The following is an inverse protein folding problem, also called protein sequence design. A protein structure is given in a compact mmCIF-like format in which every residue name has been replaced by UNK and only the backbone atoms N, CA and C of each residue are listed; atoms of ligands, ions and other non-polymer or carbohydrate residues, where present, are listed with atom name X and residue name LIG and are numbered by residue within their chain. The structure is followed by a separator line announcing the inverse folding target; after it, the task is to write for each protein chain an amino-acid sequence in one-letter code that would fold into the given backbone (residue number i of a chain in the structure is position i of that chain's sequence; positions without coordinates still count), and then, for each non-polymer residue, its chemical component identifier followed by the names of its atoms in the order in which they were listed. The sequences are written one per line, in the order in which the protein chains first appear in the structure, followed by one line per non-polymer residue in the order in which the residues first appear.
data_IF_621383258897
#
_entry.id   IF_621383258897
#
_cell.length_a   1.000
_cell.length_b   1.000
_cell.length_c   1.000
_cell.angle_alpha   90.00
_cell.angle_beta   90.00
_cell.angle_gamma   90.00
#
_symmetry.space_group_name_H-M   'P 1'
#
loop_
_entity.id
_entity.type
_entity.pdbx_description
1 polymer ?
#
# COMPACT_ATOMS: atom_id res chain seq x y z
N UNK A 1 16.34 21.78 10.90
CA UNK A 1 15.34 20.98 10.83
C UNK A 1 14.52 21.58 10.42
N UNK A 2 13.28 22.25 11.20
CA UNK A 2 12.29 23.23 10.30
C UNK A 2 12.68 23.96 8.89
N UNK A 3 13.87 24.55 8.88
CA UNK A 3 14.53 24.91 7.71
C UNK A 3 15.14 24.24 6.54
N UNK A 4 15.65 22.93 7.14
CA UNK A 4 15.47 22.09 5.88
C UNK A 4 14.28 21.63 5.41
N UNK A 5 13.22 20.99 6.04
CA UNK A 5 11.83 20.68 5.78
C UNK A 5 11.57 21.54 4.88
N UNK A 6 11.76 22.97 4.76
CA UNK A 6 10.78 24.50 4.08
C UNK A 6 12.09 24.11 2.51
N UNK A 7 12.74 24.19 2.76
CA UNK A 7 14.19 24.16 1.60
C UNK A 7 14.01 22.42 0.88
N UNK A 8 13.55 21.37 1.13
CA UNK A 8 13.26 20.19 0.79
C UNK A 8 11.96 20.45 0.15
N UNK A 9 10.58 21.02 0.17
CA UNK A 9 9.19 21.47 0.01
C UNK A 9 9.60 21.92 -1.14
N UNK A 10 10.30 23.49 -0.85
CA UNK A 10 10.56 24.17 -2.05
C UNK A 10 11.42 23.62 -3.13
N UNK A 11 12.45 23.12 -2.98
CA UNK A 11 13.10 22.20 -4.30
C UNK A 11 11.97 21.50 -4.38
N UNK A 12 11.10 20.54 -3.72
CA UNK A 12 10.00 19.48 -4.56
C UNK A 12 9.09 20.59 -5.88
N UNK A 13 8.86 21.53 -5.91
CA UNK A 13 8.38 21.91 -6.43
C UNK A 13 9.14 23.25 -7.56
N UNK A 14 10.49 23.18 -6.98
CA UNK A 14 11.14 24.34 -8.07
C UNK A 14 11.27 24.06 -9.34
N UNK A 15 10.41 25.61 -9.96
CA UNK A 15 9.93 26.10 -11.37
C UNK A 15 8.79 25.26 -12.10
N UNK A 16 7.94 24.83 -10.90
CA UNK A 16 6.44 25.01 -11.08
C UNK A 16 5.48 25.91 -11.11
N UNK A 17 4.74 26.07 -11.57
CA UNK A 17 3.55 26.92 -11.95
C UNK A 17 2.77 27.13 -10.78
N UNK A 18 1.98 28.28 -10.05
CA UNK A 18 0.99 28.09 -8.87
C UNK A 18 0.16 27.07 -9.55
N UNK A 19 -0.26 27.07 -10.67
CA UNK A 19 -1.63 25.96 -11.24
C UNK A 19 -1.04 24.66 -10.92
N UNK A 20 0.24 24.32 -11.57
CA UNK A 20 0.57 22.69 -11.15
C UNK A 20 0.56 22.21 -9.65
N UNK A 21 1.13 23.49 -8.73
CA UNK A 21 1.37 22.80 -7.82
C UNK A 21 -0.04 22.95 -6.90
N UNK A 22 -1.16 23.96 -7.31
CA UNK A 22 -2.34 23.52 -6.76
C UNK A 22 -3.26 22.43 -7.78
N UNK A 23 -3.31 22.03 -8.52
CA UNK A 23 -3.53 20.78 -8.51
C UNK A 23 -2.69 19.57 -8.20
N UNK A 24 -1.57 19.71 -8.09
CA UNK A 24 -0.90 18.17 -7.23
C UNK A 24 -1.43 18.44 -5.64
N UNK A 25 -1.12 19.56 -4.81
CA UNK A 25 -1.44 19.57 -3.51
C UNK A 25 -3.52 19.03 -3.59
N UNK A 26 -4.29 19.92 -4.18
CA UNK A 26 -5.52 19.17 -4.74
C UNK A 26 -5.38 17.91 -4.31
N UNK A 27 -4.84 16.91 -5.70
CA UNK A 27 -4.98 15.40 -5.82
C UNK A 27 -4.60 14.86 -4.15
N UNK A 28 -3.11 15.18 -3.86
CA UNK A 28 -2.94 14.84 -2.44
C UNK A 28 -4.11 15.13 -1.19
N UNK A 29 -4.57 16.03 -1.43
CA UNK A 29 -5.12 16.72 -0.39
C UNK A 29 -6.46 15.62 0.03
N UNK A 30 -7.24 15.22 -1.44
CA UNK A 30 -7.87 14.35 -1.86
C UNK A 30 -7.92 13.12 -1.47
N UNK A 31 -6.56 12.33 -1.85
CA UNK A 31 -6.01 11.18 -1.10
C UNK A 31 -5.89 10.71 0.06
N UNK A 32 -5.48 12.21 0.85
CA UNK A 32 -5.36 11.90 2.32
C UNK A 32 -6.27 11.67 2.89
N UNK A 33 -7.63 12.88 2.18
CA UNK A 33 -9.24 12.78 2.82
C UNK A 33 -9.80 11.59 2.82
N UNK A 34 -9.74 10.81 1.41
CA UNK A 34 -10.10 9.32 1.75
C UNK A 34 -9.38 8.33 2.40
N UNK A 35 -7.88 8.37 2.25
CA UNK A 35 -7.48 7.69 3.33
C UNK A 35 -7.58 7.89 5.02
N UNK A 36 -8.12 9.14 5.28
CA UNK A 36 -8.91 8.79 6.45
C UNK A 36 -10.21 8.17 6.95
N UNK A 37 -10.80 8.05 6.05
CA UNK A 37 -11.62 7.02 6.17
C UNK A 37 -11.37 5.40 6.53
N UNK A 38 -10.05 5.47 5.59
CA UNK A 38 -9.54 4.14 5.61
C UNK A 38 -9.04 3.55 6.59
N UNK A 39 -8.80 4.80 7.17
CA UNK A 39 -7.88 4.97 8.29
C UNK A 39 -8.04 4.05 9.81
N UNK A 40 -9.45 4.48 9.92
CA UNK A 40 -10.43 4.46 10.84
C UNK A 40 -11.20 2.95 10.94
N UNK A 41 -11.18 2.12 9.85
CA UNK A 41 -11.07 0.86 8.75
C UNK A 41 -10.06 0.04 9.41
N UNK A 42 -8.72 0.29 9.43
CA UNK A 42 -7.36 -0.52 9.78
C UNK A 42 -7.44 -0.49 11.19
N UNK A 43 -6.54 -1.85 10.67
CA UNK A 43 -6.09 -2.36 12.57
C UNK A 43 -5.14 -1.28 13.21
N UNK A 44 -4.39 -0.94 12.29
CA UNK A 44 -3.55 0.21 13.06
C UNK A 44 -2.81 0.97 11.67
N UNK A 45 -2.82 2.09 12.02
CA UNK A 45 -1.58 3.19 11.10
C UNK A 45 -1.06 4.21 11.89
N UNK A 46 0.18 4.28 12.00
CA UNK A 46 1.30 5.00 12.92
C UNK A 46 0.84 6.49 12.29
N UNK A 47 1.10 6.67 11.03
CA UNK A 47 0.76 7.74 10.14
C UNK A 47 -0.06 8.42 9.10
N UNK A 48 -0.01 8.82 7.83
CA UNK A 48 -1.10 9.77 7.36
C UNK A 48 -1.05 8.19 6.21
N UNK A 49 -2.48 7.91 5.85
CA UNK A 49 -3.00 7.50 4.82
C UNK A 49 -3.23 8.15 3.71
N UNK A 50 -2.39 8.18 2.42
CA UNK A 50 -2.66 8.48 1.23
C UNK A 50 -3.62 7.25 0.21
N UNK A 51 -5.16 7.71 0.27
CA UNK A 51 -5.65 6.94 -0.88
C UNK A 51 -6.51 6.86 -2.06
N UNK A 52 -5.64 6.60 -3.32
CA UNK A 52 -6.19 6.95 -4.97
C UNK A 52 -7.42 6.80 -5.08
N UNK A 53 -8.27 7.55 -5.72
CA UNK A 53 -9.28 7.07 -6.49
C UNK A 53 -9.56 5.38 -6.81
N UNK A 54 -10.68 5.44 -6.96
CA UNK A 54 -11.36 3.64 -7.50
C UNK A 54 -10.23 2.67 -6.55
N UNK A 55 -9.90 2.86 -5.03
CA UNK A 55 -9.07 1.98 -4.80
C UNK A 55 -9.71 0.99 -4.07
N UNK A 56 -9.91 -0.55 -4.07
CA UNK A 56 -10.53 -1.64 -3.61
C UNK A 56 -9.58 -1.60 -1.85
N UNK A 57 -9.62 -1.23 -0.84
CA UNK A 57 -9.16 -2.10 0.30
C UNK A 57 -10.35 -2.51 1.37
N UNK A 58 -10.15 -4.15 0.93
CA UNK A 58 -11.22 -5.22 1.67
C UNK A 58 -10.93 -5.52 2.87
N UNK A 59 -11.43 -5.85 3.97
CA UNK A 59 -11.10 -6.30 5.45
C UNK A 59 -10.06 -5.42 6.32
N UNK A 60 -9.93 -4.47 6.23
CA UNK A 60 -9.07 -3.11 6.31
C UNK A 60 -8.72 -3.38 8.05
N UNK A 61 -9.92 -4.02 8.71
CA UNK A 61 -9.08 -4.68 10.14
C UNK A 61 -8.27 -6.00 10.24
N UNK A 62 -7.38 -6.43 9.12
CA UNK A 62 -6.39 -6.96 9.10
C UNK A 62 -5.10 -6.31 8.44
N UNK A 63 -5.11 -4.89 7.94
CA UNK A 63 -4.38 -3.72 8.09
C UNK A 63 -3.74 -3.27 8.49
N UNK A 64 -2.24 -3.26 8.82
CA UNK A 64 -1.52 -2.80 9.83
C UNK A 64 -0.40 -2.02 9.32
N UNK A 65 -0.68 -0.72 9.14
CA UNK A 65 0.79 0.31 8.73
C UNK A 65 1.61 0.98 9.29
N UNK A 66 2.56 1.44 9.11
CA UNK A 66 3.34 2.09 9.78
C UNK A 66 3.09 3.35 9.14
N UNK A 67 4.33 4.55 8.88
CA UNK A 67 4.20 6.04 8.45
C UNK A 67 3.66 6.19 7.51
N UNK A 68 3.09 7.30 6.54
CA UNK A 68 2.88 7.55 5.29
C UNK A 68 2.92 6.13 4.36
N UNK A 69 1.51 5.50 4.82
CA UNK A 69 1.36 4.87 3.55
C UNK A 69 0.30 5.45 2.47
N UNK A 70 0.94 5.38 1.14
CA UNK A 70 0.42 5.63 -0.13
C UNK A 70 -0.23 4.57 -0.39
N UNK A 71 -1.16 4.44 -1.37
CA UNK A 71 -2.18 3.31 -1.88
C UNK A 71 -2.68 3.99 -3.35
N UNK A 72 -2.34 4.16 -4.42
CA UNK A 72 -2.33 4.57 -5.39
C UNK A 72 -3.87 4.12 -5.98
N UNK A 73 -4.37 5.29 -7.24
CA UNK A 73 -5.19 4.54 -8.21
C UNK A 73 -5.81 3.17 -8.44
N UNK A 74 -6.95 2.58 -8.49
CA UNK A 74 -7.39 1.77 -8.58
C UNK A 74 -6.59 0.48 -8.20
N UNK A 75 -5.55 0.64 -7.78
CA UNK A 75 -5.64 -0.45 -6.55
C UNK A 75 -6.31 -1.81 -5.85
N UNK A 76 -5.96 -2.51 -5.71
CA UNK A 76 -6.57 -3.45 -4.75
C UNK A 76 -5.63 -4.05 -4.01
N UNK A 77 -6.47 -3.85 -2.69
CA UNK A 77 -5.66 -4.13 -1.42
C UNK A 77 -6.80 -5.49 -0.51
N UNK A 78 -6.56 -6.76 -1.00
CA UNK A 78 -7.62 -7.83 0.08
C UNK A 78 -6.71 -7.91 1.05
N UNK A 79 -7.08 -7.61 2.37
CA UNK A 79 -6.22 -8.01 3.60
C UNK A 79 -6.81 -9.15 4.17
N UNK A 80 -7.77 -9.79 3.70
CA UNK A 80 -8.34 -10.95 4.59
C UNK A 80 -7.11 -12.32 4.40
N UNK A 81 -6.31 -12.29 5.66
CA UNK A 81 -5.16 -13.29 5.43
C UNK A 81 -5.03 -13.63 7.12
N UNK A 82 -4.61 -14.93 7.91
CA UNK A 82 -4.55 -15.33 8.76
C UNK A 82 -3.00 -14.50 9.61
N UNK A 83 -2.39 -14.13 8.99
CA UNK A 83 -0.94 -13.16 9.35
C UNK A 83 -1.37 -11.86 8.93
N UNK A 84 -1.94 -11.45 8.71
CA UNK A 84 -2.60 -9.99 8.14
C UNK A 84 -1.67 -9.29 7.08
N UNK A 85 -1.87 -8.15 6.92
CA UNK A 85 -1.09 -7.49 6.05
C UNK A 85 -0.74 -6.22 6.58
N UNK A 86 0.86 -6.64 6.74
CA UNK A 86 1.51 -5.62 7.61
C UNK A 86 2.50 -4.63 6.59
N UNK A 87 2.39 -3.44 6.81
CA UNK A 87 3.90 -2.54 5.94
C UNK A 87 4.08 -1.76 6.77
N UNK A 88 5.58 -1.40 6.65
CA UNK A 88 6.18 -0.62 7.24
C UNK A 88 5.76 1.01 6.91
N UNK A 89 7.33 1.38 7.56
CA UNK A 89 7.16 2.92 6.79
C UNK A 89 7.66 3.40 5.91
N UNK A 90 6.94 4.46 4.76
CA UNK A 90 6.77 4.93 3.91
C UNK A 90 6.79 3.92 2.70
N UNK A 91 5.65 3.43 3.08
CA UNK A 91 5.51 2.43 1.65
C UNK A 91 4.78 2.89 0.89
N UNK A 92 4.86 2.31 -0.67
CA UNK A 92 3.70 2.84 -2.18
C UNK A 92 3.36 1.20 -2.16
N UNK A 93 2.46 1.17 -2.69
CA UNK A 93 1.48 0.31 -3.19
C UNK A 93 1.04 1.10 -4.32
N UNK A 94 2.02 0.53 -5.67
CA UNK A 94 1.53 1.26 -7.15
C UNK A 94 0.22 1.03 -7.47
N UNK A 95 -0.26 1.83 -8.60
CA UNK A 95 -1.70 2.40 -9.27
C UNK A 95 -2.00 0.95 -10.09
N UNK A 96 -3.12 0.68 -9.59
CA UNK A 96 -3.44 -1.25 -10.64
C UNK A 96 -2.98 -2.22 -9.74
N UNK A 97 -1.84 -2.45 -8.81
CA UNK A 97 -1.11 -3.52 -8.19
C UNK A 97 -2.47 -4.57 -7.73
N UNK A 98 -2.46 -5.31 -7.37
CA UNK A 98 -3.40 -6.29 -6.65
C UNK A 98 -2.38 -6.98 -5.46
N UNK A 99 -2.81 -7.13 -4.25
CA UNK A 99 -2.58 -7.91 -2.88
C UNK A 99 -3.62 -8.97 -2.79
N UNK A 100 -3.43 -9.98 -2.89
CA UNK A 100 -4.55 -11.05 -2.97
C UNK A 100 -4.13 -12.18 -2.03
N UNK A 101 -4.61 -12.41 -1.12
CA UNK A 101 -3.89 -13.64 -0.14
C UNK A 101 -4.88 -14.36 0.15
N UNK A 102 -6.00 -14.18 -0.60
CA UNK A 102 -7.96 -15.05 -0.57
C UNK A 102 -7.96 -14.69 -1.70
N UNK A 103 -9.41 -15.50 -2.53
CA UNK A 103 -10.11 -15.36 -3.44
C UNK A 103 -10.96 -13.84 -2.83
N UNK A 104 -11.50 -13.09 -4.40
CA UNK A 104 -12.33 -12.59 -3.15
C UNK A 104 -13.82 -12.55 -3.48
N UNK A 105 -14.00 -13.80 -3.62
CA UNK A 105 -15.94 -14.69 -3.73
C UNK A 105 -15.24 -15.42 -2.13
N UNK A 106 -14.70 -15.81 -1.32
CA UNK A 106 -13.97 -16.49 -0.16
C UNK A 106 -13.29 -17.65 -0.48
N UNK A 107 -13.27 -18.50 -0.09
CA UNK A 107 -12.43 -19.88 -0.16
C UNK A 107 -11.30 -19.69 1.12
N UNK A 108 -10.43 -20.28 1.07
CA UNK A 108 -9.68 -20.68 1.80
C UNK A 108 -8.71 -19.68 2.21
N UNK A 109 -8.10 -18.79 3.63
CA UNK A 109 -7.87 -17.72 4.04
C UNK A 109 -6.19 -17.82 3.70
N UNK A 110 -6.04 -17.18 2.68
CA UNK A 110 -4.56 -17.35 2.42
C UNK A 110 -3.31 -16.71 3.73
N UNK A 111 -2.17 -16.59 4.08
CA UNK A 111 -1.44 -16.99 4.96
C UNK A 111 -0.89 -15.39 5.39
N UNK A 112 -0.40 -13.94 4.41
CA UNK A 112 -0.16 -13.05 4.38
C UNK A 112 1.03 -12.07 3.69
N UNK A 113 1.19 -10.77 4.02
CA UNK A 113 1.92 -10.06 3.08
C UNK A 113 2.53 -9.32 4.39
N UNK A 114 3.92 -9.15 4.24
CA UNK A 114 4.76 -8.49 4.90
C UNK A 114 5.59 -7.35 3.82
N UNK A 115 5.58 -5.90 3.87
CA UNK A 115 6.33 -5.12 3.32
C UNK A 115 7.27 -4.57 4.54
N UNK A 116 8.65 -4.69 4.10
CA UNK A 116 9.39 -3.55 4.90
C UNK A 116 9.07 -2.15 4.56
N UNK A 117 10.24 -1.22 5.55
CA UNK A 117 10.60 -0.27 5.35
C UNK A 117 10.49 0.34 4.06
N UNK A 118 10.63 1.99 3.46
CA UNK A 118 10.91 2.41 2.46
C UNK A 118 10.62 1.79 0.98
N UNK A 119 10.02 0.59 1.13
CA UNK A 119 9.54 -0.17 -0.65
C UNK A 119 8.38 0.21 -0.91
N UNK A 120 8.04 -0.20 -2.54
CA UNK A 120 7.43 0.25 -3.16
C UNK A 120 7.01 -1.13 -3.77
N UNK A 121 5.51 -1.47 -4.15
CA UNK A 121 4.95 -2.66 -5.20
C UNK A 121 4.74 -1.47 -6.24
N UNK A 122 5.25 -1.99 -7.69
CA UNK A 122 5.20 -1.20 -8.29
C UNK A 122 4.26 -1.15 -9.03
N UNK A 123 3.65 -0.44 -10.29
CA UNK A 123 2.25 -0.25 -10.88
C UNK A 123 1.75 -1.59 -11.67
N UNK A 124 0.52 -2.19 -11.70
CA UNK A 124 0.24 -3.41 -12.57
C UNK A 124 0.61 -4.63 -11.92
N UNK A 125 1.76 -4.67 -10.28
CA UNK A 125 2.50 -5.34 -9.84
C UNK A 125 1.32 -6.45 -9.50
N UNK A 126 1.41 -7.65 -9.48
CA UNK A 126 0.35 -8.75 -8.69
C UNK A 126 1.31 -9.59 -7.53
N UNK A 127 0.59 -9.46 -6.40
CA UNK A 127 1.10 -10.15 -4.98
C UNK A 127 0.05 -10.93 -4.52
N UNK A 128 0.40 -12.60 -5.29
CA UNK A 128 -0.61 -13.52 -4.59
C UNK A 128 0.01 -13.70 -3.36
N UNK A 129 -0.61 -13.62 -2.27
CA UNK A 129 0.20 -14.16 -0.82
C UNK A 129 -0.66 -14.96 -0.28
N UNK A 130 -1.14 -16.37 -1.04
CA UNK A 130 -1.75 -17.54 -0.16
C UNK A 130 -0.65 -17.90 0.87
N UNK A 131 0.10 -18.49 0.00
CA UNK A 131 1.52 -18.74 1.34
C UNK A 131 1.63 -17.00 1.86
N UNK A 132 2.95 -17.42 2.55
CA UNK A 132 3.52 -15.92 3.25
C UNK A 132 4.75 -15.22 2.33
N UNK A 133 4.34 -14.29 2.34
CA UNK A 133 5.14 -13.26 1.42
C UNK A 133 5.92 -12.29 2.75
N UNK A 134 7.80 -12.05 2.19
CA UNK A 134 7.96 -11.44 3.50
C UNK A 134 8.91 -10.40 2.19
N UNK A 135 8.51 -9.25 1.89
CA UNK A 135 9.60 -8.42 1.20
C UNK A 135 11.03 -7.55 2.28
N UNK A 136 11.58 -7.55 2.23
CA UNK A 136 12.61 -6.53 2.91
C UNK A 136 12.36 -4.95 2.88
N UNK A 137 13.06 -4.47 3.96
CA UNK A 137 13.07 -2.82 3.66
C UNK A 137 14.18 -2.44 2.45
N UNK A 138 13.60 -1.03 2.07
CA UNK A 138 14.53 -0.17 0.64
C UNK A 138 14.24 -1.53 -0.26
N UNK A 139 13.27 -1.76 -0.65
CA UNK A 139 12.82 -2.68 -1.87
C UNK A 139 12.03 -1.68 -2.75
N UNK A 140 12.66 -1.25 -4.14
CA UNK A 140 11.59 -1.00 -4.98
C UNK A 140 10.94 -2.57 -6.12
N UNK A 141 10.24 -2.79 -5.97
CA UNK A 141 9.22 -3.83 -7.57
C UNK A 141 9.29 -2.85 -8.35
N UNK A 142 9.54 -3.24 -9.67
CA UNK A 142 9.33 -2.64 -10.87
C UNK A 142 7.97 -3.12 -10.99
N UNK A 143 7.33 -2.09 -12.46
CA UNK A 143 6.02 -2.02 -12.79
C UNK A 143 5.87 -3.63 -13.36
N UNK A 144 4.62 -4.30 -13.06
CA UNK A 144 4.36 -5.65 -13.65
C UNK A 144 4.91 -6.95 -12.64
N UNK A 145 5.81 -6.64 -11.82
CA UNK A 145 6.05 -8.05 -10.65
C UNK A 145 4.90 -8.51 -10.36
N UNK A 146 5.21 -9.74 -10.88
CA UNK A 146 4.59 -10.72 -9.85
C UNK A 146 4.94 -11.83 -8.60
N UNK A 147 4.38 -11.76 -7.85
CA UNK A 147 4.86 -12.67 -6.52
C UNK A 147 3.50 -14.31 -6.67
N UNK A 148 4.11 -14.89 -6.31
CA UNK A 148 3.36 -15.85 -6.02
C UNK A 148 3.54 -16.91 -5.34
N UNK A 149 3.40 -17.23 -4.02
CA UNK A 149 3.33 -17.98 -2.58
C UNK A 149 2.38 -18.78 -2.51
N UNK A 150 2.13 -19.64 -2.39
CA UNK A 150 0.60 -20.70 -2.44
C UNK A 150 1.11 -21.81 -1.06
N UNK A 151 0.40 -21.90 -0.25
CA UNK A 151 0.51 -23.21 1.11
C UNK A 151 -0.19 -24.59 0.60
N UNK A 152 0.65 -25.10 0.02
CA UNK A 152 -0.20 -27.09 -0.26
C UNK A 152 0.45 -27.58 0.76
N UNK A 153 -0.76 -27.53 1.59
CA UNK A 153 -0.23 -28.75 2.89
C UNK A 153 -0.37 -29.93 2.51
N UNK A 154 1.11 -30.33 1.96
CA UNK A 154 1.68 -31.30 1.91
C UNK A 154 1.05 -32.70 3.10
N UNK A 155 0.73 -32.72 4.28
CA UNK A 155 0.48 -33.47 5.07
C UNK A 155 -0.87 -34.09 5.28
N UNK A 156 -1.94 -34.69 4.07
CA UNK A 156 -2.78 -35.08 3.38
C UNK A 156 -2.21 -36.09 2.83
N UNK A 157 -1.42 -37.19 2.84
CA UNK A 157 -1.61 -38.30 2.23
C UNK A 157 -1.21 -39.74 2.96
#
# INVERSE_FOLDING_TARGET
MIRDYITQISNRFRGWSFADIMTTLSNIGFGIFRGFFLRIRMQSAKGLVMLGKGTHVRYANHLTAGRDLIIEDYAEVNCMATRNIVVGDRVTIGRFAIIRPSNAFGGVVGEGLKIGNNSSIGTSSYIGCSGYIEIGNDVMLGPRVGLFAENHVYDRT
#
